data_IF_330627498491
#
_entry.id   IF_330627498491
#
_cell.length_a   1.000
_cell.length_b   1.000
_cell.length_c   1.000
_cell.angle_alpha   90.00
_cell.angle_beta   90.00
_cell.angle_gamma   90.00
#
_symmetry.space_group_name_H-M   'P 1'
#
loop_
_entity.id
_entity.type
_entity.pdbx_description
1 polymer ?
#
# COMPACT_ATOMS: atom_id res chain seq x y z
N UNK A 1 -25.46 6.17 13.89
CA UNK A 1 -24.38 7.21 14.00
C UNK A 1 -23.24 6.47 12.98
N UNK A 2 -22.77 5.28 13.58
CA UNK A 2 -21.61 4.54 13.15
C UNK A 2 -21.58 4.04 11.67
N UNK A 3 -22.72 3.02 11.76
CA UNK A 3 -23.53 2.73 10.66
C UNK A 3 -23.38 3.42 9.35
N UNK A 4 -23.35 4.74 9.30
CA UNK A 4 -22.92 5.59 8.32
C UNK A 4 -21.82 5.96 8.16
N UNK A 5 -20.78 5.52 8.87
CA UNK A 5 -19.19 5.83 8.33
C UNK A 5 -18.52 4.25 7.87
N UNK A 6 -19.19 3.60 8.06
CA UNK A 6 -18.16 1.91 7.50
C UNK A 6 -17.70 2.42 6.18
N UNK A 7 -18.36 3.04 5.18
CA UNK A 7 -17.93 3.37 3.87
C UNK A 7 -16.90 4.46 3.89
N UNK A 8 -16.59 5.64 5.16
CA UNK A 8 -15.04 6.03 5.28
C UNK A 8 -14.17 5.18 6.06
N UNK A 9 -14.58 4.36 6.70
CA UNK A 9 -13.50 3.36 7.78
C UNK A 9 -12.83 2.67 6.63
N UNK A 10 -13.56 2.09 5.78
CA UNK A 10 -13.43 1.32 4.26
C UNK A 10 -12.09 1.75 3.61
N UNK A 11 -12.08 3.55 2.87
CA UNK A 11 -12.17 4.31 2.47
C UNK A 11 -10.35 4.90 3.45
N UNK A 12 -10.78 4.83 4.35
CA UNK A 12 -9.29 5.38 5.31
C UNK A 12 -8.50 3.86 5.65
N UNK A 13 -8.87 2.99 5.34
CA UNK A 13 -8.43 1.87 5.54
C UNK A 13 -7.58 0.99 4.13
N UNK A 14 -8.30 1.87 3.13
CA UNK A 14 -7.95 1.72 1.72
C UNK A 14 -6.24 2.69 1.39
N UNK A 15 -6.46 4.04 1.80
CA UNK A 15 -5.60 5.33 1.42
C UNK A 15 -4.66 4.42 2.36
N UNK A 16 -4.71 3.91 3.78
CA UNK A 16 -3.53 3.34 4.72
C UNK A 16 -2.89 2.69 4.26
N UNK A 17 -3.62 1.29 3.68
CA UNK A 17 -2.84 0.49 3.11
C UNK A 17 -2.29 0.80 1.72
N UNK A 18 -2.86 1.79 0.89
CA UNK A 18 -1.96 1.94 -0.45
C UNK A 18 -0.61 2.79 -0.21
N UNK A 19 -0.95 3.50 0.89
CA UNK A 19 0.28 4.67 1.20
C UNK A 19 1.22 3.69 1.50
N UNK A 20 1.34 3.11 2.74
CA UNK A 20 2.23 1.79 3.31
C UNK A 20 2.68 1.07 2.44
N UNK A 21 1.97 0.83 1.31
CA UNK A 21 2.29 -0.24 0.32
C UNK A 21 3.30 0.11 -0.88
N UNK A 22 2.63 1.83 -1.36
CA UNK A 22 3.69 2.90 -2.22
C UNK A 22 4.88 3.13 -1.46
N UNK A 23 4.99 3.69 -0.14
CA UNK A 23 6.54 3.59 0.67
C UNK A 23 7.09 2.23 0.80
N UNK A 24 6.60 1.61 1.13
CA UNK A 24 7.76 0.14 1.22
C UNK A 24 7.83 -0.05 -0.18
N UNK A 25 7.62 0.23 -1.54
CA UNK A 25 7.85 -0.03 -2.46
C UNK A 25 9.26 0.85 -3.16
N UNK A 26 8.46 2.67 -2.85
CA UNK A 26 9.42 3.27 -2.93
C UNK A 26 11.27 3.10 -2.08
N UNK A 27 10.63 2.71 -0.88
CA UNK A 27 12.18 3.30 0.07
C UNK A 27 12.86 1.73 0.13
N UNK A 28 12.41 0.46 -0.25
CA UNK A 28 13.09 -0.89 -0.12
C UNK A 28 12.82 -1.97 -1.32
N UNK A 29 14.31 -2.55 -1.27
CA UNK A 29 14.78 -3.46 -2.32
C UNK A 29 13.95 -4.41 -2.34
N UNK A 30 12.78 -5.12 -1.63
CA UNK A 30 12.86 -6.34 -0.92
C UNK A 30 11.51 -6.71 -2.25
N UNK A 31 10.50 -5.95 -2.33
CA UNK A 31 9.40 -5.74 -3.03
C UNK A 31 10.09 -6.65 -4.53
N UNK A 32 11.80 -6.00 -5.11
CA UNK A 32 12.30 -6.10 -6.44
C UNK A 32 13.08 -7.34 -6.53
N UNK A 33 13.25 -8.73 -5.33
CA UNK A 33 14.31 -9.12 -5.08
C UNK A 33 13.95 -10.30 -5.51
N UNK A 34 12.79 -10.76 -6.03
CA UNK A 34 12.17 -12.09 -6.32
C UNK A 34 11.77 -11.39 -8.22
N UNK A 35 12.00 -10.16 -8.68
CA UNK A 35 11.43 -9.70 -9.85
C UNK A 35 12.68 -9.73 -10.69
N UNK A 36 12.39 -10.53 -12.00
CA UNK A 36 13.48 -10.32 -13.27
C UNK A 36 14.08 -8.75 -13.68
N UNK A 37 15.09 -8.96 -13.94
CA UNK A 37 15.43 -7.40 -14.22
C UNK A 37 14.93 -6.89 -15.49
N UNK A 38 14.54 -7.78 -16.73
CA UNK A 38 13.49 -7.12 -17.60
C UNK A 38 12.13 -6.90 -17.43
N UNK A 39 11.85 -7.23 -16.57
CA UNK A 39 10.34 -6.83 -15.89
C UNK A 39 10.19 -5.40 -14.90
N UNK A 40 11.51 -5.00 -14.36
CA UNK A 40 11.09 -3.87 -13.86
C UNK A 40 11.34 -2.74 -14.25
N UNK A 41 10.66 -1.66 -13.83
CA UNK A 41 11.62 -0.10 -14.95
C UNK A 41 12.99 0.24 -14.16
N UNK A 42 13.37 1.40 -15.04
CA UNK A 42 14.89 1.73 -14.56
C UNK A 42 15.02 2.22 -13.26
N UNK A 43 13.31 3.07 -13.13
CA UNK A 43 13.84 3.44 -11.40
C UNK A 43 13.90 2.61 -10.63
N UNK A 44 12.56 0.87 -10.42
CA UNK A 44 12.71 0.46 -9.80
C UNK A 44 13.90 -0.53 -9.49
N UNK A 45 14.55 -0.29 -10.90
CA UNK A 45 16.24 -1.72 -11.07
C UNK A 45 16.88 -0.70 -10.51
N UNK A 46 16.74 0.44 -10.18
CA UNK A 46 17.96 1.50 -8.92
C UNK A 46 17.68 1.46 -7.65
N UNK A 47 15.93 1.30 -7.40
CA UNK A 47 15.87 1.19 -6.02
C UNK A 47 16.62 -0.45 -5.44
N UNK A 48 16.14 -1.59 -6.12
CA UNK A 48 16.81 -2.79 -6.48
C UNK A 48 18.00 -2.72 -5.87
N UNK A 49 19.65 -1.85 -7.16
CA UNK A 49 20.24 -1.77 -6.76
C UNK A 49 20.99 -0.66 -5.85
N UNK A 50 19.89 -0.15 -4.99
CA UNK A 50 20.44 0.63 -3.70
C UNK A 50 20.74 1.72 -4.47
N UNK A 51 20.84 2.13 -5.25
CA UNK A 51 21.69 3.60 -5.97
C UNK A 51 20.04 4.44 -6.41
N UNK A 52 18.61 4.57 -6.18
CA UNK A 52 17.95 5.39 -6.99
C UNK A 52 18.04 6.68 -5.90
N UNK A 53 18.14 7.55 -6.75
CA UNK A 53 17.33 9.33 -6.49
C UNK A 53 16.39 9.39 -5.60
N UNK A 54 16.15 10.77 -4.85
CA UNK A 54 14.91 11.08 -4.81
C UNK A 54 13.87 11.27 -5.56
N UNK A 55 14.43 11.40 -6.65
CA UNK A 55 13.23 11.53 -7.44
C UNK A 55 12.58 10.25 -8.63
N UNK A 56 13.71 8.96 -8.69
CA UNK A 56 13.36 7.92 -8.68
C UNK A 56 12.51 7.30 -7.89
N UNK A 57 13.11 7.01 -6.15
CA UNK A 57 11.65 6.75 -5.19
C UNK A 57 10.42 7.91 -5.36
N UNK A 58 10.20 8.48 -5.76
CA UNK A 58 9.04 9.71 -6.09
C UNK A 58 8.17 9.05 -7.59
N UNK A 59 9.22 9.01 -8.14
CA UNK A 59 8.50 7.95 -9.19
C UNK A 59 8.25 7.15 -8.76
N UNK A 60 8.88 6.17 -8.34
CA UNK A 60 7.86 4.40 -8.34
C UNK A 60 7.00 4.71 -6.99
N UNK A 61 7.13 5.48 -6.01
CA UNK A 61 5.68 5.58 -5.12
C UNK A 61 4.38 6.57 -5.76
N UNK A 62 4.67 7.52 -6.70
CA UNK A 62 3.47 7.76 -7.25
C UNK A 62 2.48 6.68 -8.46
N UNK A 63 4.29 5.88 -9.06
CA UNK A 63 3.31 4.85 -9.96
C UNK A 63 2.52 3.66 -9.21
N UNK A 64 2.94 3.28 -7.69
CA UNK A 64 2.57 2.24 -6.41
C UNK A 64 1.46 2.62 -6.39
N UNK A 65 1.37 4.12 -5.99
CA UNK A 65 0.17 4.43 -5.52
C UNK A 65 -0.98 4.51 -6.58
N UNK A 66 -0.94 4.91 -7.84
CA UNK A 66 -2.04 4.66 -8.76
C UNK A 66 -2.15 3.85 -8.68
N UNK A 67 -1.03 2.49 -9.50
CA UNK A 67 -1.62 0.95 -9.23
C UNK A 67 -2.34 0.26 -8.48
N UNK A 68 -2.00 1.17 -7.28
CA UNK A 68 -3.19 0.41 -5.60
C UNK A 68 -4.11 0.18 -5.75
N UNK A 69 -4.86 1.14 -7.11
CA UNK A 69 -6.56 1.28 -7.30
C UNK A 69 -6.93 0.32 -7.98
N UNK A 70 -5.91 -0.42 -8.85
CA UNK A 70 -6.30 -1.55 -9.57
C UNK A 70 -5.70 -3.05 -9.59
N UNK A 71 -4.66 -3.15 -8.08
CA UNK A 71 -4.48 -4.20 -7.34
C UNK A 71 -5.20 -4.85 -6.68
N UNK A 72 -6.07 -6.43 -6.89
CA UNK A 72 -6.33 -7.00 -6.35
C UNK A 72 -5.98 -7.21 -5.07
N UNK A 73 -4.42 -7.82 -4.69
CA UNK A 73 -3.77 -7.88 -3.51
C UNK A 73 -3.61 -6.57 -2.79
N UNK A 74 -3.92 -5.27 -2.91
CA UNK A 74 -4.36 -4.34 -2.09
C UNK A 74 -5.63 -4.09 -1.65
N UNK A 75 -6.80 -4.54 -2.55
CA UNK A 75 -8.09 -4.93 -2.13
C UNK A 75 -8.52 -5.82 -1.03
N UNK A 76 -8.03 -7.04 -1.28
CA UNK A 76 -7.33 -8.09 -0.08
C UNK A 76 -6.76 -7.27 0.88
N UNK A 77 -5.86 -7.10 0.95
CA UNK A 77 -5.47 -6.56 2.27
C UNK A 77 -6.46 -5.31 2.88
N UNK A 78 -6.54 -4.58 2.78
CA UNK A 78 -7.59 -3.57 3.21
C UNK A 78 -8.73 -4.36 3.32
N UNK A 79 -9.34 -5.23 2.62
CA UNK A 79 -10.81 -5.88 3.39
C UNK A 79 -10.30 -6.17 5.06
N UNK A 80 -8.89 -6.86 4.61
CA UNK A 80 -8.55 -7.30 6.21
C UNK A 80 -8.60 -6.19 7.14
N UNK A 81 -7.94 -6.05 6.85
CA UNK A 81 -7.80 -4.41 8.02
C UNK A 81 -8.70 -3.68 8.38
N UNK A 82 -9.38 -3.32 7.54
CA UNK A 82 -11.38 -3.57 7.68
C UNK A 82 -11.91 -4.02 8.49
N UNK A 83 -11.66 -5.56 8.19
CA UNK A 83 -12.42 -6.35 8.97
C UNK A 83 -11.66 -6.28 10.45
N UNK A 84 -10.61 -6.45 10.94
CA UNK A 84 -10.05 -6.83 12.28
C UNK A 84 -10.12 -5.09 12.88
N UNK A 85 -10.13 -4.19 12.22
CA UNK A 85 -10.64 -2.27 12.51
C UNK A 85 -11.96 -2.71 13.03
N UNK A 86 -13.46 -3.32 12.48
CA UNK A 86 -14.76 -3.76 12.57
C UNK A 86 -14.81 -4.56 13.64
N UNK A 87 -13.91 -5.59 13.81
CA UNK A 87 -13.57 -6.42 15.27
C UNK A 87 -13.28 -5.53 16.52
N UNK A 88 -11.92 -5.16 16.63
CA UNK A 88 -11.55 -4.26 17.19
C UNK A 88 -12.42 -3.35 18.21
N UNK A 89 -13.09 -2.56 17.77
CA UNK A 89 -14.27 -1.85 17.95
C UNK A 89 -15.34 -2.96 18.40
N UNK A 90 -15.90 -3.77 17.97
CA UNK A 90 -17.09 -3.97 18.60
C UNK A 90 -16.20 -5.25 20.06
N UNK A 91 -15.32 -5.63 20.12
CA UNK A 91 -14.32 -6.34 21.12
C UNK A 91 -14.12 -5.10 22.48
N UNK A 92 -14.11 -3.92 22.29
CA UNK A 92 -13.99 -2.65 23.19
C UNK A 92 -14.08 -1.63 22.79
N UNK A 93 -15.82 -1.83 23.08
CA UNK A 93 -16.92 -0.63 23.31
C UNK A 93 -16.03 0.56 23.91
N UNK A 94 -14.95 1.61 23.57
CA UNK A 94 -15.00 2.92 24.36
C UNK A 94 -16.32 3.54 24.75
N UNK A 95 -16.95 3.71 26.02
CA UNK A 95 -17.53 3.82 26.15
C UNK A 95 -17.25 5.31 26.50
#
# INVERSE_FOLDING_TARGET
MIHENWLLLLLYSFLLVALGNSLLASCTAIYYQNQSIGRLSHSQLRIKQGTATLEQRINVFAQSLIFSFISFRIYFITLLVWLAACGAYYFFPIH
#
